data_IF_800283467704
#
_entry.id   IF_800283467704
#
_cell.length_a   1.000
_cell.length_b   1.000
_cell.length_c   1.000
_cell.angle_alpha   90.00
_cell.angle_beta   90.00
_cell.angle_gamma   90.00
#
_symmetry.space_group_name_H-M   'P 1'
#
loop_
_entity.id
_entity.type
_entity.pdbx_description
1 polymer ?
#
# COMPACT_ATOMS: atom_id res chain seq x y z
N UNK A 1 7.39 10.45 -15.69
CA UNK A 1 5.83 10.55 -16.72
C UNK A 1 4.94 11.11 -16.04
N UNK A 2 4.58 12.65 -16.41
CA UNK A 2 3.53 13.10 -15.44
C UNK A 2 2.13 12.40 -15.52
N UNK A 3 1.57 12.71 -14.15
CA UNK A 3 0.23 11.69 -14.15
C UNK A 3 -0.54 12.13 -15.24
N UNK A 4 -1.44 10.51 -15.32
CA UNK A 4 -2.37 10.82 -16.71
C UNK A 4 -3.26 11.88 -16.52
N UNK A 5 -3.97 12.82 -15.05
CA UNK A 5 -4.59 13.49 -14.63
C UNK A 5 -4.05 15.00 -15.41
N UNK A 6 -2.57 15.07 -15.31
CA UNK A 6 -1.71 15.92 -15.35
C UNK A 6 -1.64 16.21 -17.14
N UNK A 7 -1.90 15.12 -17.94
CA UNK A 7 -1.60 15.09 -19.44
C UNK A 7 -3.46 15.62 -19.70
N UNK A 8 -4.61 15.51 -18.81
CA UNK A 8 -5.49 15.93 -20.08
C UNK A 8 -6.38 17.11 -19.46
N UNK A 9 -5.83 17.59 -18.40
CA UNK A 9 -5.74 19.14 -17.74
C UNK A 9 -5.14 19.48 -18.71
N UNK A 10 -5.37 20.13 -19.89
CA UNK A 10 -4.07 21.48 -20.94
C UNK A 10 -4.69 22.63 -20.92
N UNK A 11 -5.51 23.04 -20.36
CA UNK A 11 -5.65 24.70 -19.90
C UNK A 11 -5.20 24.90 -18.29
N UNK A 12 -5.00 24.06 -17.91
CA UNK A 12 -4.14 23.65 -16.33
C UNK A 12 -5.05 24.36 -15.42
N UNK A 13 -6.54 24.23 -15.62
CA UNK A 13 -7.31 24.83 -14.62
C UNK A 13 -8.30 23.72 -13.74
N UNK A 14 -7.62 22.46 -13.64
CA UNK A 14 -7.79 21.58 -12.83
C UNK A 14 -8.56 20.08 -12.22
N UNK A 15 -9.81 20.66 -13.78
CA UNK A 15 -10.58 19.90 -13.98
C UNK A 15 -10.75 19.53 -15.42
N UNK A 16 -11.25 18.43 -15.66
CA UNK A 16 -11.60 17.98 -16.89
C UNK A 16 -12.60 18.57 -18.00
N UNK A 17 -12.94 19.43 -18.56
CA UNK A 17 -13.83 19.31 -19.37
C UNK A 17 -14.18 18.28 -20.43
N UNK A 18 -15.25 18.19 -21.56
CA UNK A 18 -15.88 17.35 -22.55
C UNK A 18 -14.74 17.14 -23.70
N UNK A 19 -14.56 18.50 -23.86
CA UNK A 19 -13.37 18.44 -25.39
C UNK A 19 -12.01 17.34 -25.05
N UNK A 20 -11.48 17.62 -23.42
CA UNK A 20 -10.59 17.04 -23.18
C UNK A 20 -11.17 15.78 -22.92
N UNK A 21 -11.71 15.16 -22.35
CA UNK A 21 -12.28 13.94 -22.16
C UNK A 21 -12.27 13.06 -23.53
N UNK A 22 -12.71 14.11 -24.23
CA UNK A 22 -13.07 13.11 -26.24
C UNK A 22 -11.63 12.51 -26.49
N UNK A 23 -10.94 13.67 -26.06
CA UNK A 23 -9.47 13.52 -26.28
C UNK A 23 -8.51 12.37 -26.21
N UNK A 24 -8.95 11.88 -25.28
CA UNK A 24 -8.07 10.26 -24.44
C UNK A 24 -8.44 9.33 -25.39
N UNK A 25 -9.30 9.30 -25.91
CA UNK A 25 -8.96 8.14 -27.21
C UNK A 25 -8.50 8.30 -28.48
N UNK A 26 -8.04 9.71 -28.70
CA UNK A 26 -6.94 9.39 -29.94
C UNK A 26 -5.27 10.12 -29.78
N UNK A 27 -5.11 10.01 -28.18
CA UNK A 27 -3.51 9.60 -27.85
C UNK A 27 -3.11 8.85 -26.98
N UNK A 28 -4.14 8.25 -26.45
CA UNK A 28 -3.71 6.64 -25.59
C UNK A 28 -3.30 5.63 -26.36
N UNK A 29 -4.36 5.35 -27.85
CA UNK A 29 -4.33 4.14 -28.96
C UNK A 29 -4.96 3.04 -28.25
N UNK A 30 -6.17 3.54 -26.77
CA UNK A 30 -7.16 2.48 -26.08
C UNK A 30 -7.96 2.34 -27.53
N UNK A 31 -8.34 1.24 -27.75
CA UNK A 31 -9.52 0.78 -29.23
C UNK A 31 -10.77 1.44 -28.36
N UNK A 32 -11.74 2.29 -29.21
CA UNK A 32 -12.83 2.55 -29.00
C UNK A 32 -14.18 2.10 -29.04
N UNK A 33 -13.88 0.32 -29.22
CA UNK A 33 -14.74 -0.42 -28.71
C UNK A 33 -14.64 -0.91 -27.00
N UNK A 34 -13.76 -0.38 -26.27
CA UNK A 34 -13.58 -0.68 -25.08
C UNK A 34 -13.57 0.36 -23.89
N UNK A 35 -13.98 1.33 -23.81
CA UNK A 35 -14.15 2.26 -22.67
C UNK A 35 -15.80 2.14 -22.23
N UNK A 36 -15.95 1.88 -20.76
CA UNK A 36 -17.75 1.78 -20.82
C UNK A 36 -17.84 2.99 -20.37
N UNK A 37 -17.20 3.85 -19.59
CA UNK A 37 -17.76 4.86 -18.99
C UNK A 37 -17.78 6.60 -20.16
N UNK A 38 -19.41 6.87 -19.91
CA UNK A 38 -19.98 7.93 -20.34
C UNK A 38 -19.19 9.02 -19.52
N UNK A 39 -19.18 10.45 -20.22
CA UNK A 39 -18.61 11.51 -19.21
C UNK A 39 -19.84 11.56 -17.86
N UNK A 40 -21.34 11.67 -17.96
CA UNK A 40 -21.50 11.59 -17.53
C UNK A 40 -22.15 10.59 -16.35
N UNK A 41 -21.44 9.35 -16.35
CA UNK A 41 -21.50 8.26 -15.25
C UNK A 41 -20.09 8.87 -14.92
N UNK A 42 -19.89 9.59 -15.19
CA UNK A 42 -17.83 10.67 -14.13
C UNK A 42 -18.39 11.61 -13.55
N UNK A 43 -19.17 12.62 -14.34
CA UNK A 43 -19.70 13.70 -13.75
C UNK A 43 -20.70 13.55 -12.78
N UNK A 44 -20.85 12.92 -11.86
CA UNK A 44 -21.43 12.57 -10.46
C UNK A 44 -22.15 13.84 -10.42
N UNK A 45 -21.25 14.42 -9.79
CA UNK A 45 -22.21 15.71 -9.75
C UNK A 45 -23.40 16.67 -10.58
N UNK A 46 -23.05 16.39 -11.87
CA UNK A 46 -23.93 17.15 -12.95
C UNK A 46 -23.22 18.47 -13.11
N UNK A 47 -21.80 18.59 -12.76
CA UNK A 47 -21.56 20.24 -12.81
C UNK A 47 -20.90 20.18 -14.61
N UNK A 48 -21.22 19.23 -15.29
CA UNK A 48 -20.53 19.44 -16.78
C UNK A 48 -19.05 19.12 -16.96
N UNK A 49 -18.24 19.01 -15.41
CA UNK A 49 -17.21 18.98 -15.37
C UNK A 49 -16.55 17.99 -14.66
N UNK A 50 -15.43 16.89 -15.20
CA UNK A 50 -14.76 16.47 -14.10
C UNK A 50 -13.73 16.57 -13.49
N UNK A 51 -13.99 16.68 -11.98
CA UNK A 51 -12.94 17.16 -10.84
C UNK A 51 -12.25 16.00 -10.50
N UNK A 52 -11.11 16.55 -9.97
CA UNK A 52 -10.25 15.02 -9.30
C UNK A 52 -10.82 14.42 -8.78
N UNK A 53 -11.52 14.55 -7.35
CA UNK A 53 -12.56 13.80 -6.92
C UNK A 53 -13.30 12.42 -7.46
N UNK A 54 -13.85 13.16 -8.16
CA UNK A 54 -14.96 12.64 -9.53
C UNK A 54 -14.09 11.10 -10.41
N UNK A 55 -12.97 12.13 -11.09
CA UNK A 55 -12.12 10.75 -11.66
C UNK A 55 -11.39 10.11 -11.28
N UNK A 56 -10.97 10.16 -9.65
CA UNK A 56 -10.23 9.24 -8.64
C UNK A 56 -11.73 8.08 -8.63
N UNK A 57 -12.78 8.79 -8.10
CA UNK A 57 -14.06 7.88 -8.07
C UNK A 57 -14.19 6.49 -8.83
N UNK A 58 -13.91 7.08 -10.06
CA UNK A 58 -14.08 6.75 -11.14
C UNK A 58 -12.59 5.20 -11.15
N UNK A 59 -11.45 5.82 -11.50
CA UNK A 59 -10.54 5.23 -11.74
C UNK A 59 -10.28 4.13 -9.92
N UNK A 60 -10.57 4.18 -9.15
CA UNK A 60 -10.78 3.18 -8.36
C UNK A 60 -11.43 2.18 -8.48
N UNK A 61 -12.67 2.51 -9.61
CA UNK A 61 -13.96 1.46 -9.90
C UNK A 61 -13.26 0.78 -11.05
N UNK A 62 -12.58 1.38 -11.80
CA UNK A 62 -12.34 0.50 -13.05
C UNK A 62 -10.70 -0.18 -12.90
N UNK A 63 -10.30 0.28 -11.74
CA UNK A 63 -8.95 -0.39 -11.16
C UNK A 63 -9.23 -1.61 -10.18
N UNK A 64 -9.57 -2.32 -10.21
CA UNK A 64 -9.84 -2.78 -8.53
C UNK A 64 -8.48 -3.65 -7.81
N UNK A 65 -7.17 -3.19 -8.21
CA UNK A 65 -6.30 -3.58 -7.76
C UNK A 65 -5.38 -2.34 -7.17
N UNK A 66 -5.12 -2.06 -6.03
CA UNK A 66 -4.29 -1.22 -4.97
C UNK A 66 -3.95 0.23 -5.91
N UNK A 67 -3.76 0.54 -7.07
CA UNK A 67 -2.81 0.90 -7.97
C UNK A 67 -3.06 2.59 -8.72
N UNK A 68 -4.49 2.91 -8.40
CA UNK A 68 -4.41 4.48 -8.62
C UNK A 68 -3.50 5.50 -7.64
N UNK A 69 -2.77 5.07 -6.84
CA UNK A 69 -2.07 6.19 -6.03
C UNK A 69 -0.79 6.43 -6.85
N UNK A 70 -0.32 6.14 -7.94
CA UNK A 70 0.82 6.55 -8.77
C UNK A 70 0.03 7.22 -10.25
N UNK A 71 -1.01 6.77 -10.15
CA UNK A 71 -2.44 7.53 -11.36
C UNK A 71 -2.50 8.66 -10.80
N UNK A 72 -2.93 8.98 -9.61
CA UNK A 72 -3.23 10.39 -9.20
C UNK A 72 -2.29 11.15 -8.27
N UNK A 73 -0.93 10.88 -7.98
CA UNK A 73 -0.08 11.34 -7.14
C UNK A 73 -0.49 11.17 -5.58
N UNK A 74 -1.47 10.82 -4.99
CA UNK A 74 -2.21 10.54 -3.98
C UNK A 74 -1.31 9.69 -2.97
N UNK A 75 -0.86 10.24 -2.07
CA UNK A 75 -0.04 9.65 -1.15
C UNK A 75 -1.34 8.86 -0.36
N UNK A 76 -1.47 7.53 -0.07
CA UNK A 76 -2.43 6.88 1.33
C UNK A 76 -2.11 7.58 2.22
N UNK A 77 -3.11 8.12 2.91
CA UNK A 77 -3.72 9.04 4.22
C UNK A 77 -3.27 8.36 5.54
N UNK A 78 -2.32 8.79 6.35
CA UNK A 78 -1.07 8.53 7.64
C UNK A 78 -2.21 8.08 8.77
N UNK A 79 -3.19 7.00 8.20
CA UNK A 79 -4.07 6.17 8.85
C UNK A 79 -2.94 4.85 9.99
N UNK A 80 -3.52 4.22 10.74
CA UNK A 80 -3.10 2.64 11.03
C UNK A 80 -2.85 2.02 9.85
N UNK A 81 -1.32 1.42 9.74
CA UNK A 81 -1.24 0.61 8.57
C UNK A 81 -2.00 -0.95 9.32
N UNK A 82 -1.79 -2.11 8.24
CA UNK A 82 -1.56 -3.23 8.24
C UNK A 82 -0.31 -4.14 8.19
N UNK A 83 0.45 -4.24 9.06
CA UNK A 83 1.85 -4.78 8.96
C UNK A 83 2.06 -5.99 8.83
N UNK A 84 2.44 -6.80 8.14
CA UNK A 84 2.60 -8.54 7.90
C UNK A 84 4.34 -8.61 8.38
N UNK A 85 4.44 -9.33 9.86
CA UNK A 85 5.70 -9.96 10.42
C UNK A 85 5.92 -11.21 9.51
N UNK A 86 7.04 -11.42 8.78
CA UNK A 86 7.66 -12.72 8.33
C UNK A 86 9.07 -12.74 8.53
N UNK A 87 9.44 -13.67 9.16
CA UNK A 87 10.89 -14.48 9.32
C UNK A 87 11.03 -15.92 8.74
N UNK A 88 12.42 -16.14 8.62
CA UNK A 88 12.87 -17.23 8.18
C UNK A 88 12.89 -18.11 9.90
N UNK A 89 13.34 -19.58 9.62
CA UNK A 89 13.75 -19.78 11.44
C UNK A 89 14.82 -19.28 11.54
N UNK A 90 15.44 -19.17 11.04
CA UNK A 90 16.86 -18.69 11.32
C UNK A 90 17.36 -16.85 11.63
N UNK A 91 16.17 -16.50 11.97
CA UNK A 91 15.46 -15.05 11.54
C UNK A 91 14.72 -14.52 12.50
N UNK A 92 13.91 -15.79 12.72
CA UNK A 92 12.87 -15.44 14.20
C UNK A 92 13.25 -14.56 15.54
N UNK A 93 14.74 -14.91 15.58
CA UNK A 93 14.98 -14.26 16.97
C UNK A 93 15.45 -12.59 16.26
N UNK A 94 15.66 -12.06 15.28
CA UNK A 94 16.11 -10.74 14.68
C UNK A 94 14.77 -10.45 14.67
N UNK A 95 14.10 -10.85 14.65
CA UNK A 95 11.98 -10.18 14.24
C UNK A 95 11.73 -10.01 15.82
N UNK A 96 12.08 -11.10 16.50
CA UNK A 96 11.33 -10.78 17.87
C UNK A 96 12.45 -9.44 18.58
N UNK A 97 13.38 -9.65 18.75
CA UNK A 97 14.20 -8.76 18.79
C UNK A 97 13.98 -7.18 18.62
N UNK A 98 13.77 -6.86 17.10
CA UNK A 98 13.00 -5.71 16.55
C UNK A 98 11.71 -5.61 16.94
N UNK A 99 10.55 -6.31 16.98
CA UNK A 99 9.32 -6.02 17.25
C UNK A 99 9.14 -5.70 18.91
N UNK A 100 9.89 -5.93 19.00
CA UNK A 100 10.23 -5.64 21.33
C UNK A 100 11.01 -4.13 20.86
N UNK A 101 12.02 -4.13 20.32
CA UNK A 101 12.10 -2.65 20.25
C UNK A 101 11.29 -1.51 19.56
N UNK A 102 10.85 -1.92 18.72
CA UNK A 102 9.70 -1.09 17.67
C UNK A 102 8.42 -1.42 18.22
N UNK A 103 7.92 -1.73 19.43
CA UNK A 103 6.75 -1.96 20.64
C UNK A 103 5.87 -0.71 20.33
N UNK A 104 6.36 0.57 20.79
CA UNK A 104 5.65 1.96 20.81
C UNK A 104 4.84 2.22 19.79
N UNK A 105 6.36 2.38 17.76
CA UNK A 105 5.46 2.30 17.22
C UNK A 105 5.01 1.66 16.13
N UNK A 106 4.95 0.22 16.83
CA UNK A 106 4.07 -0.79 16.02
C UNK A 106 2.80 -0.88 16.98
N UNK A 107 2.35 -0.59 17.91
CA UNK A 107 1.22 -0.92 18.88
C UNK A 107 -0.10 0.11 18.08
N UNK A 108 0.26 1.31 17.52
CA UNK A 108 -1.13 2.01 16.86
C UNK A 108 -1.73 0.94 15.25
N UNK A 109 -0.44 -0.01 15.22
CA UNK A 109 -0.71 -0.53 14.06
C UNK A 109 -1.59 -2.29 14.25
N UNK A 110 -2.30 -2.48 12.67
CA UNK A 110 -3.08 -3.74 12.75
C UNK A 110 -1.84 -4.87 12.36
N UNK A 111 -1.12 -5.96 13.32
CA UNK A 111 -0.05 -6.78 13.06
C UNK A 111 -0.35 -8.10 13.04
N UNK A 112 -0.10 -8.39 11.49
CA UNK A 112 -0.07 -10.06 11.22
C UNK A 112 0.93 -11.08 11.37
N UNK A 113 0.87 -12.04 11.31
CA UNK A 113 2.46 -13.03 11.33
C UNK A 113 2.63 -14.21 11.39
N UNK A 114 3.47 -14.58 10.72
CA UNK A 114 3.72 -16.18 10.16
C UNK A 114 4.33 -17.14 11.11
N UNK A 115 4.79 -16.56 12.29
CA UNK A 115 5.42 -17.19 13.33
C UNK A 115 5.03 -18.17 13.97
N UNK A 116 3.62 -18.16 14.36
CA UNK A 116 2.94 -19.01 14.92
C UNK A 116 2.73 -18.71 16.52
N UNK A 117 2.40 -17.35 16.19
CA UNK A 117 2.05 -17.03 18.02
C UNK A 117 3.43 -17.06 18.82
N UNK A 118 4.41 -16.48 18.32
CA UNK A 118 5.66 -16.45 19.00
C UNK A 118 5.45 -14.95 19.88
N UNK A 119 4.94 -13.77 18.46
CA UNK A 119 5.09 -12.27 19.33
C UNK A 119 4.06 -12.11 20.12
N UNK A 120 2.67 -12.99 20.15
CA UNK A 120 1.79 -12.38 20.69
C UNK A 120 2.97 -13.48 22.44
N UNK A 121 2.59 -14.40 22.53
CA UNK A 121 3.49 -15.28 23.52
C UNK A 121 4.39 -14.61 24.60
N UNK A 122 5.30 -14.01 23.65
CA UNK A 122 6.56 -13.72 24.43
C UNK A 122 6.46 -11.93 24.35
N UNK A 123 5.91 -11.38 23.87
CA UNK A 123 5.66 -9.88 23.73
C UNK A 123 4.14 -9.35 23.93
N UNK A 124 3.30 -10.00 24.02
CA UNK A 124 2.25 -9.54 24.46
C UNK A 124 1.77 -8.38 24.14
N UNK A 125 2.05 -8.27 22.41
CA UNK A 125 1.49 -7.69 21.58
C UNK A 125 0.01 -8.15 20.55
N UNK A 126 -0.93 -7.22 20.25
CA UNK A 126 -1.60 -7.97 19.85
C UNK A 126 -1.31 -8.17 18.23
N UNK A 127 -1.42 -9.49 17.82
CA UNK A 127 -0.92 -10.20 16.41
C UNK A 127 -2.17 -11.00 16.40
N UNK A 128 -2.63 -10.88 14.83
CA UNK A 128 -3.70 -11.63 13.97
C UNK A 128 -2.39 -13.01 13.22
N UNK A 129 -2.76 -13.95 14.51
CA UNK A 129 -1.46 -14.95 13.75
C UNK A 129 -2.08 -16.02 12.60
N UNK A 130 -1.46 -15.81 11.61
CA UNK A 130 -1.63 -16.84 10.80
C UNK A 130 -0.62 -17.96 10.12
N UNK A 131 -1.14 -18.67 9.51
CA UNK A 131 -0.31 -20.18 9.22
C UNK A 131 0.87 -19.73 9.37
N UNK A 132 2.04 -20.75 9.29
CA UNK A 132 3.38 -20.70 9.18
C UNK A 132 3.46 -20.66 7.56
N UNK A 133 4.81 -19.91 6.82
CA UNK A 133 4.71 -19.62 5.43
C UNK A 133 4.59 -21.39 4.54
N UNK A 134 5.68 -22.29 5.06
CA UNK A 134 4.74 -23.71 4.52
C UNK A 134 4.00 -24.16 4.59
N UNK A 135 3.25 -23.62 5.53
CA UNK A 135 1.29 -24.44 5.51
C UNK A 135 0.66 -23.22 4.74
N UNK A 136 0.96 -22.25 3.45
CA UNK A 136 0.23 -21.19 2.83
C UNK A 136 0.05 -19.89 3.79
N UNK A 137 0.76 -19.60 4.88
CA UNK A 137 0.98 -18.60 5.44
C UNK A 137 1.22 -17.51 4.49
N UNK A 138 2.31 -17.37 3.80
CA UNK A 138 2.77 -16.93 2.22
C UNK A 138 1.62 -16.08 1.78
N UNK A 139 0.95 -16.97 1.23
CA UNK A 139 -0.47 -16.78 0.33
C UNK A 139 -1.52 -16.11 0.98
N UNK A 140 -1.39 -16.28 2.41
CA UNK A 140 -2.63 -15.89 3.01
C UNK A 140 -2.32 -13.79 3.53
N UNK A 141 -1.04 -13.51 3.63
CA UNK A 141 -0.29 -12.37 3.19
C UNK A 141 -0.37 -11.86 1.73
N UNK A 142 -0.30 -12.76 0.58
CA UNK A 142 -0.47 -12.33 -0.33
C UNK A 142 -1.82 -11.65 -0.67
N UNK A 143 -2.92 -12.46 0.05
CA UNK A 143 -4.49 -12.24 -0.18
C UNK A 143 -4.94 -10.88 0.40
N UNK A 144 -4.38 -10.82 1.63
CA UNK A 144 -4.49 -9.69 2.24
C UNK A 144 -4.02 -8.12 1.78
N UNK A 145 -2.62 -8.41 0.94
CA UNK A 145 -1.90 -7.34 0.23
C UNK A 145 -2.80 -6.84 -0.98
N UNK A 146 -3.66 -7.78 -1.84
CA UNK A 146 -4.24 -7.49 -2.55
C UNK A 146 -5.82 -7.14 -2.17
N UNK A 147 -6.16 -7.44 -1.21
CA UNK A 147 -7.17 -6.53 -0.92
C UNK A 147 -7.09 -5.59 -0.05
N UNK A 148 -5.90 -4.91 0.24
CA UNK A 148 -5.29 -3.46 0.48
C UNK A 148 -5.60 -3.27 2.51
N UNK A 149 -5.38 -4.89 3.01
CA UNK A 149 -5.58 -4.98 4.10
C UNK A 149 -3.81 -4.88 4.90
N UNK A 150 -3.29 -4.81 4.06
CA UNK A 150 -1.61 -5.11 4.23
C UNK A 150 -1.17 -3.94 3.69
N UNK A 151 -0.04 -2.79 4.48
CA UNK A 151 0.31 -1.31 3.35
C UNK A 151 2.09 -1.59 3.82
N UNK A 152 2.16 -2.63 4.97
CA UNK A 152 3.67 -2.23 5.02
C UNK A 152 3.93 -4.03 5.50
N UNK A 153 4.87 -4.72 4.11
CA UNK A 153 5.57 -6.00 4.13
C UNK A 153 7.01 -6.22 4.90
N UNK A 154 7.20 -6.61 6.18
CA UNK A 154 8.07 -6.82 6.97
C UNK A 154 8.60 -8.01 7.13
N UNK A 155 9.73 -8.16 6.02
CA UNK A 155 9.95 -10.04 5.88
C UNK A 155 11.58 -10.14 6.09
N UNK A 156 12.16 -10.47 7.51
CA UNK A 156 13.40 -11.18 7.36
C UNK A 156 14.11 -12.69 6.99
N UNK A 157 14.57 -12.17 5.72
CA UNK A 157 14.71 -13.39 4.59
C UNK A 157 16.47 -13.86 5.36
N UNK A 158 16.47 -15.16 5.47
CA UNK A 158 17.71 -15.56 5.44
C UNK A 158 18.57 -16.05 3.93
N UNK A 159 19.19 -15.57 4.09
CA UNK A 159 19.68 -15.34 2.09
C UNK A 159 21.06 -16.08 2.27
N UNK A 160 21.55 -17.08 3.04
CA UNK A 160 22.40 -18.19 2.47
C UNK A 160 21.74 -19.14 2.99
N UNK A 161 20.26 -19.53 3.09
CA UNK A 161 20.01 -20.90 3.13
C UNK A 161 18.77 -21.29 1.86
N UNK A 162 18.90 -22.45 1.44
CA UNK A 162 17.87 -22.81 0.52
C UNK A 162 16.68 -23.39 1.37
N UNK A 163 15.70 -22.50 0.71
CA UNK A 163 13.85 -22.91 1.38
C UNK A 163 13.01 -23.25 0.50
N UNK A 164 13.01 -24.36 1.32
CA UNK A 164 11.69 -25.48 0.73
C UNK A 164 10.91 -24.55 -0.34
N UNK A 165 10.19 -23.43 0.29
CA UNK A 165 9.22 -22.69 -0.06
C UNK A 165 9.81 -21.61 -0.60
N UNK A 166 11.28 -21.32 -1.41
CA UNK A 166 11.74 -19.96 -1.63
C UNK A 166 10.82 -19.65 -3.13
N UNK A 167 9.96 -20.66 -3.61
CA UNK A 167 8.91 -19.80 -4.53
C UNK A 167 7.69 -18.96 -4.21
N UNK A 168 7.74 -19.58 -2.98
CA UNK A 168 6.32 -18.57 -2.20
C UNK A 168 6.74 -17.42 -1.92
N UNK A 169 8.21 -17.11 -1.47
CA UNK A 169 9.17 -15.96 -1.03
C UNK A 169 8.96 -14.80 -2.03
N UNK A 170 9.67 -15.35 -3.50
CA UNK A 170 9.70 -14.27 -4.46
C UNK A 170 7.97 -14.39 -4.90
N UNK A 171 7.09 -15.27 -4.49
CA UNK A 171 5.77 -14.37 -5.07
C UNK A 171 5.22 -13.74 -3.99
N UNK A 172 5.54 -13.72 -3.10
CA UNK A 172 5.16 -12.57 -2.30
C UNK A 172 5.69 -11.34 -2.35
N UNK A 173 7.36 -11.49 -2.38
CA UNK A 173 7.48 -9.99 -2.81
C UNK A 173 7.43 -9.32 -3.88
N UNK A 174 6.71 -10.32 -5.41
CA UNK A 174 6.46 -9.77 -6.55
C UNK A 174 5.63 -9.42 -6.29
N UNK A 175 4.31 -9.87 -5.62
CA UNK A 175 2.85 -9.43 -5.01
C UNK A 175 2.93 -7.90 -4.16
N UNK A 176 3.96 -7.94 -3.21
CA UNK A 176 3.97 -6.45 -2.57
C UNK A 176 4.69 -5.35 -3.37
N UNK A 177 5.46 -5.61 -4.02
CA UNK A 177 5.97 -4.52 -5.38
C UNK A 177 5.03 -4.47 -6.18
N UNK A 178 4.33 -5.38 -7.05
CA UNK A 178 3.08 -4.79 -7.88
C UNK A 178 2.01 -4.34 -6.80
N UNK A 179 1.92 -4.51 -5.74
CA UNK A 179 1.05 -3.42 -5.29
C UNK A 179 1.09 -2.48 -4.59
N UNK A 180 2.61 -2.29 -5.05
CA UNK A 180 3.07 -0.71 -4.40
C UNK A 180 3.22 -0.89 -3.07
N UNK A 181 3.50 -1.78 -2.31
CA UNK A 181 3.50 -2.19 -0.59
C UNK A 181 4.62 -2.11 -0.04
N UNK A 182 5.23 -0.78 0.98
CA UNK A 182 6.36 -0.91 1.44
C UNK A 182 6.69 -2.00 2.23
N UNK A 183 7.78 -2.30 1.32
CA UNK A 183 8.42 -3.33 1.52
C UNK A 183 10.09 -3.25 2.33
N UNK A 184 9.87 -4.24 3.18
CA UNK A 184 10.98 -4.04 4.23
C UNK A 184 11.85 -5.38 4.69
N UNK A 185 13.07 -6.26 4.15
CA UNK A 185 13.36 -7.18 3.99
C UNK A 185 14.84 -7.02 4.56
N UNK A 186 15.23 -6.22 5.39
CA UNK A 186 15.84 -6.00 6.83
C UNK A 186 15.61 -5.47 7.68
N UNK A 187 16.66 -5.52 9.52
CA UNK A 187 15.67 -5.01 10.64
C UNK A 187 15.76 -3.10 10.12
N UNK A 188 17.26 -2.97 9.58
CA UNK A 188 17.81 -1.59 9.20
C UNK A 188 16.67 -0.98 8.27
N UNK A 189 15.92 -1.62 7.34
CA UNK A 189 15.29 -1.30 6.48
C UNK A 189 13.73 -1.30 6.86
N UNK A 190 13.29 -2.05 7.93
CA UNK A 190 12.11 -2.39 9.00
C UNK A 190 12.07 -0.78 9.71
N UNK A 191 13.09 -0.33 10.14
CA UNK A 191 13.36 0.97 11.27
C UNK A 191 12.90 1.84 10.70
N UNK A 192 13.74 2.09 9.61
CA UNK A 192 13.41 3.26 8.55
C UNK A 192 12.49 3.51 8.30
N UNK A 193 11.33 2.23 7.63
CA UNK A 193 9.91 2.43 7.36
C UNK A 193 8.73 2.71 8.63
N UNK A 194 9.06 2.16 9.57
CA UNK A 194 8.30 2.34 11.08
C UNK A 194 8.74 3.77 11.32
N UNK A 195 9.75 4.41 11.44
CA UNK A 195 10.17 5.92 11.89
C UNK A 195 8.99 6.86 10.91
N UNK A 196 9.10 6.60 9.49
CA UNK A 196 8.32 6.48 8.49
C UNK A 196 7.23 6.91 8.59
N UNK A 197 6.49 5.94 9.56
CA UNK A 197 4.83 5.90 9.89
C UNK A 197 4.60 6.35 11.65
N UNK A 198 5.73 6.34 11.84
CA UNK A 198 5.45 7.46 13.06
C UNK A 198 4.55 8.86 12.80
N UNK A 199 3.50 9.28 13.54
CA UNK A 199 3.21 10.63 13.53
C UNK A 199 4.00 11.37 13.83
N UNK A 200 4.12 12.66 12.62
CA UNK A 200 5.25 13.73 13.32
C UNK A 200 4.74 14.45 14.48
N UNK A 201 6.01 14.94 15.40
CA UNK A 201 5.82 15.28 16.48
C UNK A 201 4.67 16.79 16.29
N UNK A 202 3.59 16.97 16.94
CA UNK A 202 3.09 17.74 16.83
C UNK A 202 3.74 19.32 16.85
N UNK A 203 3.81 20.10 15.71
CA UNK A 203 4.41 21.43 15.83
C UNK A 203 3.03 21.79 16.51
N UNK A 204 3.58 22.68 17.77
CA UNK A 204 3.13 23.20 18.65
C UNK A 204 2.99 24.72 17.88
N UNK A 205 1.85 24.88 17.14
CA UNK A 205 1.69 26.45 16.96
C UNK A 205 2.21 27.33 18.25
N UNK A 206 3.20 27.25 18.32
CA UNK A 206 3.32 28.74 18.93
C UNK A 206 2.36 29.78 18.41
N UNK A 207 1.46 30.12 19.12
CA UNK A 207 0.68 31.38 19.11
C UNK A 207 1.29 32.80 18.48
N UNK A 208 0.67 33.15 17.83
CA UNK A 208 1.30 34.37 17.40
C UNK A 208 0.59 35.40 18.49
N UNK A 209 1.39 35.49 19.95
CA UNK A 209 0.54 36.66 20.96
C UNK A 209 1.00 37.79 20.18
N UNK A 210 0.30 38.85 20.21
CA UNK A 210 0.06 40.50 20.34
C UNK A 210 0.73 40.92 19.35
#
# INVERSE_FOLDING_TARGET
MDAPAEALDRDGDGEIDRDEYARIFGATGLDSSRSELDFDTVDVDGSGRISRDELRAVALHLYPLADAGWLTGAVPERGPRGIALVAHDSRKSDLLAWVDQQREALTPHRLYDTTGTLINRQLDLPVVPLRSGPLGGDQQIGALITQGEINLLVFFVDPLSSHPHGDDVRALIRLAVLADVALALSPTSATAMVAALAPAPAHVLVGAGA
#
